data_IF_277407277627
#
_entry.id   IF_277407277627
#
_cell.length_a   1.000
_cell.length_b   1.000
_cell.length_c   1.000
_cell.angle_alpha   90.00
_cell.angle_beta   90.00
_cell.angle_gamma   90.00
#
_symmetry.space_group_name_H-M   'P 1'
#
loop_
_entity.id
_entity.type
_entity.pdbx_description
1 polymer ?
#
# COMPACT_ATOMS: atom_id res chain seq x y z
N UNK A 1 -4.03 22.70 19.86
CA UNK A 1 -4.55 23.16 18.50
C UNK A 1 -3.92 24.60 18.84
N UNK A 2 -3.14 24.70 17.88
CA UNK A 2 -2.90 26.38 17.69
C UNK A 2 -3.56 27.42 16.83
N UNK A 3 -4.27 28.07 16.97
CA UNK A 3 -5.42 28.94 16.13
C UNK A 3 -4.69 29.69 14.95
N UNK A 4 -5.54 29.31 13.67
CA UNK A 4 -5.14 29.55 12.08
C UNK A 4 -3.83 29.02 12.26
N UNK A 5 -3.99 27.66 11.86
CA UNK A 5 -2.26 26.64 12.10
C UNK A 5 -2.63 25.45 11.38
N UNK A 6 -2.25 25.48 9.92
CA UNK A 6 -2.37 24.17 9.40
C UNK A 6 -1.48 22.87 10.88
N UNK A 7 -2.45 22.08 11.16
CA UNK A 7 -2.19 20.82 12.04
C UNK A 7 -1.80 19.33 11.04
N UNK A 8 -0.56 18.48 10.93
CA UNK A 8 -0.82 17.14 10.44
C UNK A 8 -1.01 16.40 11.48
N UNK A 9 -1.69 15.02 11.70
CA UNK A 9 -2.00 14.54 12.63
C UNK A 9 -1.71 13.03 11.86
N UNK A 10 -0.50 12.40 12.08
CA UNK A 10 -0.35 10.74 11.52
C UNK A 10 -0.59 9.85 12.72
N UNK A 11 -1.72 8.66 12.43
CA UNK A 11 -1.70 7.76 13.26
C UNK A 11 -1.49 6.12 12.87
N UNK A 12 -0.37 5.74 12.76
CA UNK A 12 0.56 4.32 12.21
C UNK A 12 -0.77 3.11 12.95
N UNK A 13 -1.09 3.27 13.56
CA UNK A 13 -1.08 1.67 14.39
C UNK A 13 -2.20 1.15 14.22
N UNK A 14 -3.47 1.82 13.22
CA UNK A 14 -4.02 1.00 12.61
C UNK A 14 -3.57 0.08 11.26
N UNK A 15 -2.88 0.51 10.50
CA UNK A 15 -2.04 0.13 9.64
C UNK A 15 -0.83 -0.97 10.00
N UNK A 16 -0.74 -0.36 11.13
CA UNK A 16 0.58 -2.09 11.28
C UNK A 16 -0.07 -3.01 12.13
N UNK A 17 -1.20 -2.53 13.04
CA UNK A 17 -1.61 -3.88 13.52
C UNK A 17 -2.87 -4.77 11.96
N UNK A 18 -3.31 -4.36 11.43
CA UNK A 18 -3.73 -4.79 10.04
C UNK A 18 -2.31 -5.28 9.52
N UNK A 19 -1.61 -4.71 9.43
CA UNK A 19 -0.14 -5.62 8.59
C UNK A 19 -0.11 -7.24 9.64
N UNK A 20 0.13 -6.95 10.80
CA UNK A 20 0.55 -7.55 11.85
C UNK A 20 -0.48 -9.20 11.61
N UNK A 21 -1.79 -8.34 12.62
CA UNK A 21 -2.89 -9.29 13.01
C UNK A 21 -3.81 -9.45 11.97
N UNK A 22 -3.81 -8.31 10.65
CA UNK A 22 -4.79 -8.71 9.86
C UNK A 22 -5.88 -8.08 10.10
N UNK A 23 -6.31 -7.10 8.72
CA UNK A 23 -7.43 -6.60 8.64
C UNK A 23 -8.75 -7.02 9.56
N UNK A 24 -9.83 -6.87 10.33
CA UNK A 24 -11.08 -7.20 11.08
C UNK A 24 -10.44 -7.60 12.25
N UNK A 25 -8.81 -7.83 12.74
CA UNK A 25 -8.69 -8.83 13.79
C UNK A 25 -9.07 -7.91 15.01
N UNK A 26 -9.49 -8.75 15.94
CA UNK A 26 -9.58 -8.09 17.36
C UNK A 26 -8.41 -7.44 17.52
N UNK A 27 -7.09 -6.87 17.33
CA UNK A 27 -5.99 -5.81 17.47
C UNK A 27 -6.17 -4.59 16.67
N UNK A 28 -6.70 -5.02 15.11
CA UNK A 28 -7.07 -3.94 14.84
C UNK A 28 -8.15 -3.25 15.04
N UNK A 29 -9.35 -3.93 15.44
CA UNK A 29 -10.40 -3.85 15.54
C UNK A 29 -10.69 -2.15 17.08
N UNK A 30 -9.20 -2.94 17.87
CA UNK A 30 -9.23 -2.17 19.56
C UNK A 30 -8.40 -1.13 18.84
N UNK A 31 -7.28 -0.86 17.78
CA UNK A 31 -7.14 0.31 17.06
C UNK A 31 -7.54 0.90 16.80
N UNK A 32 -8.61 0.71 15.70
CA UNK A 32 -9.68 1.60 15.35
C UNK A 32 -10.41 2.38 16.39
N UNK A 33 -10.72 1.66 17.49
CA UNK A 33 -11.56 2.00 18.66
C UNK A 33 -11.28 3.29 18.96
N UNK A 34 -9.49 3.24 19.34
CA UNK A 34 -8.94 4.28 19.88
C UNK A 34 -8.80 5.40 19.07
N UNK A 35 -8.53 5.40 17.60
CA UNK A 35 -8.14 6.04 16.53
C UNK A 35 -10.04 6.92 17.02
N UNK A 36 -10.99 6.27 16.92
CA UNK A 36 -12.43 6.90 17.05
C UNK A 36 -12.43 7.99 18.13
N UNK A 37 -11.76 7.49 19.48
CA UNK A 37 -11.60 8.49 20.74
C UNK A 37 -10.90 9.48 20.58
N UNK A 38 -9.54 9.51 20.17
CA UNK A 38 -9.34 10.31 19.55
C UNK A 38 -9.51 11.62 18.53
N UNK A 39 -10.15 10.95 17.36
CA UNK A 39 -11.17 12.17 16.64
C UNK A 39 -11.96 12.77 17.27
N UNK A 40 -12.86 11.88 18.78
CA UNK A 40 -13.32 12.38 19.56
C UNK A 40 -12.88 13.62 20.18
N UNK A 41 -11.58 13.24 20.58
CA UNK A 41 -11.16 14.06 21.47
C UNK A 41 -10.61 15.96 20.84
N UNK A 42 -9.88 15.72 19.70
CA UNK A 42 -9.80 16.69 18.25
C UNK A 42 -11.09 17.15 18.53
N UNK A 43 -11.86 16.84 17.89
CA UNK A 43 -13.17 17.61 17.52
C UNK A 43 -13.53 18.29 19.35
N UNK A 44 -13.23 17.84 19.89
CA UNK A 44 -14.19 18.60 21.12
C UNK A 44 -12.71 19.79 21.78
N UNK A 45 -12.08 19.46 21.25
CA UNK A 45 -10.84 20.38 21.33
C UNK A 45 -11.02 21.69 20.51
N UNK A 46 -11.10 21.41 19.20
CA UNK A 46 -11.39 21.86 18.25
C UNK A 46 -12.40 23.59 18.30
N UNK A 47 -11.69 24.72 18.11
CA UNK A 47 -12.52 25.81 18.45
C UNK A 47 -13.33 26.24 17.12
N UNK A 48 -14.72 27.29 17.36
CA UNK A 48 -15.63 26.79 15.94
C UNK A 48 -15.39 27.36 15.14
N UNK A 49 -14.31 27.29 14.78
CA UNK A 49 -13.92 27.32 13.11
C UNK A 49 -12.69 26.77 12.73
N UNK A 50 -12.88 25.26 13.16
CA UNK A 50 -12.11 24.49 12.48
C UNK A 50 -12.72 23.38 11.60
N UNK A 51 -12.13 23.15 10.22
CA UNK A 51 -11.77 22.20 10.19
C UNK A 51 -10.98 21.05 9.43
N UNK A 52 -11.47 19.93 9.85
CA UNK A 52 -10.72 18.77 10.36
C UNK A 52 -10.87 17.31 8.87
N UNK A 53 -9.98 17.36 8.01
CA UNK A 53 -10.15 15.69 7.19
C UNK A 53 -9.18 15.14 7.86
N UNK A 54 -9.76 13.65 7.76
CA UNK A 54 -9.00 12.40 8.00
C UNK A 54 -9.34 11.16 6.88
N UNK A 55 -8.17 11.35 6.16
CA UNK A 55 -7.57 10.31 5.20
C UNK A 55 -6.71 8.96 5.35
N UNK A 56 -6.94 8.55 4.67
CA UNK A 56 -6.00 7.25 4.63
C UNK A 56 -5.05 7.50 2.99
N UNK A 57 -4.07 6.78 3.46
CA UNK A 57 -2.70 6.85 2.55
C UNK A 57 -3.41 5.48 1.11
N UNK A 58 -3.62 4.35 1.86
CA UNK A 58 -4.22 3.27 1.16
C UNK A 58 -5.26 2.47 2.01
N UNK A 59 -6.08 1.47 1.47
CA UNK A 59 -6.66 0.33 2.24
C UNK A 59 -5.02 -0.69 2.53
N UNK A 60 -6.48 -1.62 2.94
CA UNK A 60 -4.97 -3.43 3.23
C UNK A 60 -6.15 -4.33 2.94
N UNK A 61 -5.45 -5.57 2.39
CA UNK A 61 -6.47 -6.76 2.58
C UNK A 61 -5.39 -7.86 3.20
N UNK A 62 -6.22 -9.02 3.77
CA UNK A 62 -5.38 -9.96 4.05
C UNK A 62 -5.26 -11.07 3.25
N UNK A 63 -3.87 -11.66 3.44
CA UNK A 63 -3.31 -12.60 2.30
C UNK A 63 -3.18 -14.12 2.85
N UNK A 64 -4.24 -15.28 2.51
CA UNK A 64 -3.69 -16.48 3.02
C UNK A 64 -2.47 -17.25 2.49
N UNK A 65 -2.31 -17.72 3.62
CA UNK A 65 -0.49 -18.56 3.65
C UNK A 65 -0.50 -18.93 2.14
N UNK A 66 -1.48 -19.88 1.85
CA UNK A 66 -1.35 -20.74 0.89
C UNK A 66 -1.36 -20.02 -0.80
N UNK A 67 -2.03 -18.57 -0.67
CA UNK A 67 -1.54 -17.52 -1.53
C UNK A 67 -0.24 -16.84 -1.99
N UNK A 68 0.63 -17.12 -0.82
CA UNK A 68 1.74 -16.71 -0.72
C UNK A 68 3.21 -17.46 -1.98
N UNK A 69 3.82 -16.56 -2.44
CA UNK A 69 4.49 -17.38 -3.95
C UNK A 69 5.87 -16.76 -3.16
N UNK A 70 6.61 -17.97 -3.44
CA UNK A 70 8.22 -17.55 -3.46
C UNK A 70 8.67 -17.24 -4.58
N UNK A 71 9.50 -16.17 -4.80
CA UNK A 71 10.36 -15.97 -6.18
C UNK A 71 11.91 -16.55 -5.42
N UNK A 72 12.26 -17.56 -6.19
CA UNK A 72 13.72 -17.94 -6.12
C UNK A 72 14.74 -16.69 -6.75
N UNK A 73 15.54 -16.57 -6.28
CA UNK A 73 16.71 -15.52 -6.30
C UNK A 73 16.68 -15.77 -8.10
N UNK A 74 16.52 -14.51 -8.94
CA UNK A 74 17.32 -15.15 -10.51
C UNK A 74 18.53 -13.91 -10.69
N UNK A 75 19.28 -14.65 -11.22
CA UNK A 75 20.50 -13.58 -11.31
C UNK A 75 20.33 -12.33 -12.60
N UNK A 76 19.81 -12.83 -13.36
CA UNK A 76 19.27 -11.64 -14.91
C UNK A 76 18.09 -10.65 -14.71
N UNK A 77 17.26 -10.83 -13.45
CA UNK A 77 16.18 -10.12 -13.13
C UNK A 77 16.62 -9.31 -11.72
N UNK A 78 16.10 -8.23 -11.67
CA UNK A 78 16.20 -7.37 -11.14
C UNK A 78 15.02 -7.15 -9.89
N UNK A 79 14.28 -7.67 -8.72
CA UNK A 79 12.73 -7.36 -8.27
C UNK A 79 12.85 -6.47 -7.41
N UNK A 80 12.03 -5.20 -7.10
CA UNK A 80 12.10 -4.77 -5.76
C UNK A 80 10.60 -3.93 -5.52
N UNK A 81 10.53 -3.12 -5.19
CA UNK A 81 8.78 -2.78 -4.60
C UNK A 81 8.17 -3.51 -3.74
N UNK A 82 6.30 -3.49 -4.04
CA UNK A 82 5.63 -3.99 -2.60
C UNK A 82 5.62 -5.55 -3.28
N UNK A 83 5.11 -6.35 -2.24
CA UNK A 83 4.95 -7.55 -2.81
C UNK A 83 3.37 -7.92 -3.53
N UNK A 84 2.60 -6.82 -3.69
CA UNK A 84 1.68 -6.81 -4.30
C UNK A 84 1.46 -6.16 -6.00
N UNK A 85 2.52 -5.03 -5.60
CA UNK A 85 3.05 -4.83 -7.30
C UNK A 85 4.51 -4.76 -7.19
N UNK A 86 5.01 -5.45 -7.58
CA UNK A 86 6.82 -6.26 -7.78
C UNK A 86 7.01 -4.82 -9.55
N UNK A 87 8.26 -4.46 -9.02
CA UNK A 87 8.44 -3.81 -9.60
C UNK A 87 10.21 -4.55 -10.23
N UNK A 88 9.99 -4.55 -11.63
CA UNK A 88 11.19 -5.59 -12.04
C UNK A 88 11.95 -4.97 -13.61
N UNK A 89 13.31 -4.94 -13.51
CA UNK A 89 14.21 -4.55 -14.57
C UNK A 89 14.74 -5.72 -15.08
N UNK A 90 15.25 -6.31 -16.55
CA UNK A 90 15.44 -7.03 -17.01
C UNK A 90 14.85 -7.64 -18.21
N UNK A 91 15.30 -9.00 -19.09
CA UNK A 91 15.09 -9.35 -19.88
C UNK A 91 13.37 -9.92 -19.66
N UNK A 92 12.82 -9.29 -20.75
CA UNK A 92 10.87 -9.26 -20.77
C UNK A 92 11.03 -11.08 -20.44
N UNK A 93 11.75 -11.95 -21.35
CA UNK A 93 10.97 -13.24 -21.50
C UNK A 93 11.93 -14.00 -20.39
N UNK A 94 12.76 -13.83 -19.36
CA UNK A 94 13.04 -14.52 -18.03
C UNK A 94 12.16 -14.01 -17.40
N UNK A 95 11.66 -12.44 -17.28
CA UNK A 95 10.07 -11.97 -16.45
C UNK A 95 9.13 -12.81 -16.90
N UNK A 96 9.00 -12.80 -18.00
CA UNK A 96 7.73 -13.82 -18.33
C UNK A 96 8.15 -15.67 -17.16
N UNK A 97 8.65 -15.49 -17.91
CA UNK A 97 9.13 -16.97 -17.41
C UNK A 97 9.54 -17.33 -15.84
N UNK A 98 9.76 -16.47 -14.98
CA UNK A 98 9.64 -16.38 -13.67
C UNK A 98 8.19 -16.02 -13.02
N UNK A 99 7.81 -15.53 -13.43
CA UNK A 99 6.47 -15.66 -12.90
C UNK A 99 5.07 -15.90 -13.14
N UNK A 100 5.52 -17.26 -14.40
CA UNK A 100 4.52 -17.76 -15.42
C UNK A 100 3.38 -18.24 -14.29
N UNK A 101 4.10 -18.69 -13.15
CA UNK A 101 3.28 -19.54 -12.25
C UNK A 101 2.39 -19.01 -11.26
N UNK A 102 2.70 -17.35 -11.39
CA UNK A 102 1.90 -16.38 -10.69
C UNK A 102 0.70 -15.59 -11.09
N UNK A 103 -0.56 -16.17 -10.42
CA UNK A 103 -1.28 -15.12 -10.84
C UNK A 103 -1.37 -13.37 -10.63
N UNK A 104 -1.52 -12.90 -12.51
CA UNK A 104 -1.09 -11.65 -12.07
C UNK A 104 -0.92 -11.01 -13.64
N UNK A 105 -0.54 -9.50 -13.62
CA UNK A 105 -0.22 -9.39 -15.07
C UNK A 105 0.91 -8.21 -14.87
N UNK A 106 1.99 -9.04 -15.87
CA UNK A 106 3.02 -7.76 -16.17
C UNK A 106 2.65 -6.91 -17.46
N UNK A 107 2.99 -5.53 -16.75
CA UNK A 107 2.78 -4.14 -17.17
C UNK A 107 3.74 -3.56 -17.73
N UNK A 108 3.98 -3.19 -18.67
CA UNK A 108 5.51 -2.78 -19.67
C UNK A 108 5.17 -1.56 -19.22
N UNK A 109 6.68 -0.89 -19.40
CA UNK A 109 6.72 0.84 -19.55
C UNK A 109 5.64 1.52 -20.06
N UNK A 110 4.89 1.75 -20.93
CA UNK A 110 4.08 2.17 -21.68
C UNK A 110 2.63 2.50 -20.96
N UNK A 111 2.58 1.01 -20.26
CA UNK A 111 0.92 1.38 -19.81
C UNK A 111 1.71 1.67 -17.86
N UNK A 112 2.83 1.20 -17.34
CA UNK A 112 2.75 1.87 -16.13
C UNK A 112 2.88 3.65 -16.16
N UNK A 113 3.38 4.20 -17.77
CA UNK A 113 3.17 5.51 -17.46
C UNK A 113 1.81 6.21 -17.69
N UNK A 114 0.87 5.30 -17.34
CA UNK A 114 -0.35 5.44 -17.43
C UNK A 114 -1.28 5.57 -15.84
N UNK A 115 -0.04 5.27 -15.09
CA UNK A 115 -0.57 4.83 -13.96
C UNK A 115 0.99 5.86 -13.05
N UNK A 116 1.22 5.78 -13.11
CA UNK A 116 2.87 6.61 -12.34
C UNK A 116 2.85 8.11 -13.16
N UNK A 117 3.19 8.83 -12.39
CA UNK A 117 3.26 10.79 -12.85
C UNK A 117 4.47 10.46 -13.60
N UNK A 118 4.93 10.99 -15.04
CA UNK A 118 6.16 11.32 -16.07
C UNK A 118 6.72 12.51 -15.21
N UNK A 119 8.12 12.34 -15.53
CA UNK A 119 8.47 13.61 -15.25
C UNK A 119 10.22 13.80 -16.63
N UNK A 120 10.24 14.94 -16.93
CA UNK A 120 10.93 15.28 -17.45
C UNK A 120 12.65 15.35 -17.03
N UNK A 121 12.82 15.04 -16.23
CA UNK A 121 13.79 14.45 -15.36
C UNK A 121 14.44 13.40 -15.78
N UNK A 122 15.23 13.12 -16.49
CA UNK A 122 16.31 12.16 -17.04
C UNK A 122 16.23 11.09 -15.56
N UNK A 123 16.80 11.19 -14.70
CA UNK A 123 16.97 10.77 -12.85
C UNK A 123 15.79 10.17 -12.55
N UNK A 124 14.99 11.05 -12.68
CA UNK A 124 13.66 10.02 -11.77
C UNK A 124 13.12 9.42 -12.94
N UNK A 125 13.38 9.26 -14.42
CA UNK A 125 13.06 8.44 -14.70
C UNK A 125 13.77 7.59 -14.97
N UNK A 126 15.08 6.70 -15.01
CA UNK A 126 15.99 6.00 -14.79
C UNK A 126 15.85 5.19 -13.39
N UNK A 127 14.81 5.46 -12.44
CA UNK A 127 14.33 4.72 -11.54
C UNK A 127 12.95 4.58 -11.63
N UNK A 128 12.70 4.39 -12.67
CA UNK A 128 11.60 3.63 -12.64
C UNK A 128 11.83 1.92 -13.44
N UNK A 129 10.74 1.11 -13.01
CA UNK A 129 10.96 -0.44 -13.39
C UNK A 129 10.64 -0.12 -15.32
N UNK A 130 11.48 -1.46 -15.88
CA UNK A 130 11.15 -1.82 -17.15
C UNK A 130 9.77 -2.20 -16.84
N UNK A 131 9.18 -2.92 -15.76
CA UNK A 131 7.71 -3.74 -16.12
C UNK A 131 7.65 -3.34 -14.75
N UNK A 132 6.19 -3.80 -14.58
CA UNK A 132 5.75 -4.06 -13.03
C UNK A 132 4.73 -5.62 -13.07
N UNK A 133 5.24 -6.11 -12.28
CA UNK A 133 4.10 -7.22 -12.55
C UNK A 133 2.71 -7.04 -11.20
N UNK A 134 1.63 -6.70 -11.57
CA UNK A 134 0.61 -6.76 -10.57
C UNK A 134 0.60 -7.84 -10.19
N UNK A 135 0.07 -8.19 -8.57
CA UNK A 135 -0.57 -9.26 -8.58
C UNK A 135 -2.04 -9.51 -8.17
N UNK A 136 -2.69 -10.63 -8.78
CA UNK A 136 -4.25 -10.61 -9.07
C UNK A 136 -4.64 -10.78 -7.71
N UNK A 137 -6.15 -10.53 -7.28
CA UNK A 137 -6.88 -11.26 -6.20
C UNK A 137 -6.32 -11.12 -4.39
N UNK A 138 -6.07 -12.24 -4.02
CA UNK A 138 -5.18 -12.23 -2.54
C UNK A 138 -4.14 -13.02 -2.84
N UNK A 139 -3.11 -12.47 -3.58
CA UNK A 139 -2.25 -13.07 -3.61
C UNK A 139 -1.12 -12.16 -3.71
N UNK A 140 0.21 -12.40 -2.79
CA UNK A 140 1.56 -11.61 -2.82
C UNK A 140 2.72 -12.55 -3.35
N UNK A 141 3.75 -11.92 -3.67
CA UNK A 141 5.19 -12.28 -4.14
C UNK A 141 5.85 -12.26 -3.28
N UNK A 142 6.89 -12.98 -2.21
CA UNK A 142 8.00 -13.11 -1.80
C UNK A 142 9.22 -13.34 -2.49
N UNK A 143 10.00 -12.06 -2.18
CA UNK A 143 11.24 -12.27 -2.55
C UNK A 143 12.43 -13.22 -1.16
N UNK A 144 12.66 -14.09 -1.53
CA UNK A 144 13.88 -15.13 -1.53
C UNK A 144 14.38 -15.14 0.12
N UNK A 145 14.59 -13.38 0.03
CA UNK A 145 15.52 -13.11 1.08
C UNK A 145 14.19 -12.32 2.49
N UNK A 146 13.35 -12.02 2.12
CA UNK A 146 12.05 -11.99 3.32
C UNK A 146 11.74 -12.69 4.32
N UNK A 147 11.81 -12.93 4.84
CA UNK A 147 11.89 -13.83 6.42
C UNK A 147 10.24 -13.29 7.30
N UNK A 148 9.70 -12.43 6.82
CA UNK A 148 8.86 -11.77 7.68
C UNK A 148 7.54 -11.83 6.61
N UNK A 149 6.71 -12.68 7.50
CA UNK A 149 5.29 -12.65 7.27
C UNK A 149 4.23 -12.17 7.95
N UNK A 150 3.74 -10.77 7.02
CA UNK A 150 2.65 -10.37 7.58
C UNK A 150 1.62 -10.78 7.50
N UNK A 151 0.33 -10.76 8.06
CA UNK A 151 -1.27 -11.00 7.80
C UNK A 151 -1.89 -10.15 6.72
N UNK A 152 -2.05 -8.70 6.86
CA UNK A 152 -2.17 -7.48 6.10
C UNK A 152 -1.10 -7.69 4.85
N UNK A 153 -1.57 -6.98 3.84
CA UNK A 153 -0.68 -6.30 2.52
C UNK A 153 -1.35 -5.10 1.67
N UNK A 154 -0.50 -4.09 1.48
CA UNK A 154 -1.34 -3.23 0.54
C UNK A 154 -0.53 -3.10 -1.05
N UNK A 155 -0.55 -2.30 -2.13
CA UNK A 155 0.48 -2.13 -3.03
C UNK A 155 -0.57 -2.76 -4.43
N UNK A 156 -1.60 -3.66 -4.15
CA UNK A 156 -2.69 -4.32 -5.12
C UNK A 156 -3.56 -2.90 -5.62
N UNK A 157 -4.06 -3.30 -6.83
CA UNK A 157 -5.50 -2.94 -7.43
C UNK A 157 -7.05 -3.23 -6.80
N UNK A 158 -7.24 -3.84 -5.67
CA UNK A 158 -8.23 -4.64 -4.74
C UNK A 158 -8.88 -3.32 -4.33
N UNK A 159 -10.21 -3.04 -4.49
CA UNK A 159 -11.23 -2.07 -3.99
C UNK A 159 -10.78 -1.89 -2.16
N UNK A 160 -10.29 -2.97 -1.62
CA UNK A 160 -10.04 -3.04 -0.04
C UNK A 160 -8.48 -1.82 -0.09
N UNK A 161 -8.00 -2.01 -1.23
CA UNK A 161 -6.58 -1.64 -1.11
C UNK A 161 -6.25 -0.01 -1.50
N UNK A 162 -7.58 0.24 -2.75
CA UNK A 162 -7.55 1.76 -3.23
C UNK A 162 -8.72 2.38 -2.96
N UNK A 163 -9.71 1.77 -2.41
CA UNK A 163 -10.75 2.64 -1.43
C UNK A 163 -10.77 3.20 -0.07
N UNK A 164 -10.10 4.39 -0.15
CA UNK A 164 -9.94 5.38 1.13
C UNK A 164 -10.66 5.96 2.01
N UNK A 165 -11.55 6.44 3.09
CA UNK A 165 -11.97 6.97 4.12
C UNK A 165 -11.70 8.67 3.26
N UNK A 166 -12.51 9.36 3.14
CA UNK A 166 -12.42 11.10 3.22
C UNK A 166 -13.39 11.28 4.52
N UNK A 167 -13.30 11.67 5.38
CA UNK A 167 -14.29 11.92 6.30
C UNK A 167 -14.03 13.55 6.81
N UNK A 168 -14.69 14.45 6.46
CA UNK A 168 -14.93 15.87 7.02
C UNK A 168 -15.81 16.29 7.82
N UNK A 169 -15.36 17.01 9.28
CA UNK A 169 -15.54 17.73 10.34
C UNK A 169 -15.69 18.58 10.40
N UNK A 170 -16.60 19.30 10.57
CA UNK A 170 -16.75 21.12 10.13
C UNK A 170 -17.14 21.37 11.76
N UNK A 171 -16.26 22.41 12.22
CA UNK A 171 -16.95 23.32 14.04
C UNK A 171 -17.47 24.55 13.33
N UNK A 172 -18.91 25.01 12.57
CA UNK A 172 -18.59 26.25 12.34
C UNK A 172 -19.95 27.26 13.43
#
# INVERSE_FOLDING_TARGET
>A
FLENRFNFIYYPNIDVSAHVFGVNSDEWSNEVKKFEELVKKISELSNKKSYTVISADHGLTNIPKENRFHLAHQEDINIYGDQRSVYVNGSEKKIIEAFSDIPGQLINQTELNLLLPTSDNEFVMSLYPDFCFLVEDKNIIYPSHLKTELAGYHGGLSSEEIKIPIIEISNF
#
